data_IF_820168218776
#
_entry.id   IF_820168218776
#
_cell.length_a   1.000
_cell.length_b   1.000
_cell.length_c   1.000
_cell.angle_alpha   90.00
_cell.angle_beta   90.00
_cell.angle_gamma   90.00
#
_symmetry.space_group_name_H-M   'P 1'
#
loop_
_entity.id
_entity.type
_entity.pdbx_description
1 polymer ?
#
# COMPACT_ATOMS: atom_id res chain seq x y z
N UNK A 1 -1.99 -12.51 -13.85
CA UNK A 1 -0.97 -13.13 -12.81
C UNK A 1 -2.54 -12.77 -11.84
N UNK A 2 -2.76 -13.46 -11.19
CA UNK A 2 -4.03 -12.68 -10.33
C UNK A 2 -3.44 -13.41 -8.94
N UNK A 3 -3.69 -12.51 -7.63
CA UNK A 3 -3.04 -12.65 -6.27
C UNK A 3 -4.57 -13.05 -5.72
N UNK A 4 -4.64 -13.56 -4.69
CA UNK A 4 -5.65 -13.90 -3.34
C UNK A 4 -5.44 -13.51 -2.10
N UNK A 5 -4.84 -12.52 -1.03
CA UNK A 5 -4.49 -12.52 -0.20
C UNK A 5 -5.59 -11.45 1.04
N UNK A 6 -5.61 -12.09 1.81
CA UNK A 6 -6.48 -11.86 3.36
C UNK A 6 -6.28 -10.23 3.65
N UNK A 7 -6.53 -9.96 3.88
CA UNK A 7 -6.80 -8.36 4.96
C UNK A 7 -6.73 -9.22 6.28
N UNK A 8 -5.38 -8.39 6.83
CA UNK A 8 -4.57 -8.68 8.04
C UNK A 8 -5.43 -7.84 9.33
N UNK A 9 -5.63 -8.10 10.53
CA UNK A 9 -5.85 -7.55 11.76
C UNK A 9 -4.78 -5.60 11.42
N UNK A 10 -5.31 -5.20 11.29
CA UNK A 10 -4.98 -3.63 11.37
C UNK A 10 -5.18 -3.19 10.20
N UNK A 11 -6.05 -3.71 8.83
CA UNK A 11 -6.54 -3.06 7.57
C UNK A 11 -5.32 -3.21 6.99
N UNK A 12 -4.04 -4.13 6.90
CA UNK A 12 -2.76 -4.20 6.37
C UNK A 12 -3.37 -5.38 5.19
N UNK A 13 -2.74 -5.19 3.95
CA UNK A 13 -3.03 -5.78 2.47
C UNK A 13 -1.30 -6.52 2.63
N UNK A 14 -1.11 -7.93 3.12
CA UNK A 14 -0.08 -8.25 2.50
C UNK A 14 0.14 -8.41 0.98
N UNK A 15 1.05 -7.99 0.47
CA UNK A 15 1.57 -8.34 -0.81
C UNK A 15 3.11 -9.13 -0.88
N UNK A 16 2.74 -9.89 -1.80
CA UNK A 16 3.66 -10.69 -1.74
C UNK A 16 5.07 -10.33 -2.79
N UNK A 17 6.65 -10.74 -1.78
CA UNK A 17 7.52 -10.29 -2.71
C UNK A 17 7.77 -10.29 -4.30
N UNK A 18 7.04 -11.33 -4.96
CA UNK A 18 7.52 -11.17 -5.81
C UNK A 18 6.60 -10.04 -6.74
N UNK A 19 5.65 -9.09 -6.54
CA UNK A 19 4.59 -8.46 -6.89
C UNK A 19 5.20 -7.29 -6.24
N UNK A 20 5.91 -7.14 -4.93
CA UNK A 20 6.15 -6.23 -4.73
C UNK A 20 8.05 -5.68 -5.45
N UNK A 21 8.25 -6.48 -6.01
CA UNK A 21 9.68 -6.50 -6.76
C UNK A 21 8.98 -5.99 -8.24
N UNK A 22 8.25 -6.72 -8.70
CA UNK A 22 8.06 -6.74 -9.57
C UNK A 22 7.05 -5.08 -10.53
N UNK A 23 6.65 -4.57 -9.42
CA UNK A 23 5.53 -3.20 -9.17
C UNK A 23 6.80 -2.09 -8.71
N UNK A 24 7.91 -2.81 -8.19
CA UNK A 24 9.00 -1.67 -8.10
C UNK A 24 8.65 -0.65 -6.49
N UNK A 25 7.95 -1.61 -5.98
CA UNK A 25 7.06 -1.20 -3.99
C UNK A 25 8.93 -1.34 -3.35
N UNK A 26 8.82 -0.58 -2.59
CA UNK A 26 10.01 -0.85 -1.55
C UNK A 26 9.43 -0.36 -0.43
N UNK A 27 10.06 -0.91 1.14
CA UNK A 27 9.41 -0.78 1.98
C UNK A 27 9.73 0.81 2.49
N UNK A 28 9.25 1.72 2.99
CA UNK A 28 9.15 3.40 3.00
C UNK A 28 8.00 3.89 2.10
N UNK A 29 8.38 3.54 1.04
CA UNK A 29 7.64 4.11 0.02
C UNK A 29 5.89 4.57 0.28
N UNK A 30 5.66 5.63 -0.31
CA UNK A 30 4.25 6.29 -0.23
C UNK A 30 3.51 5.85 -1.48
N UNK A 31 2.61 5.16 -1.12
CA UNK A 31 1.18 4.76 -2.26
C UNK A 31 0.42 5.49 -2.04
N UNK A 32 -0.51 5.66 -3.44
CA UNK A 32 -1.77 6.01 -3.23
C UNK A 32 -3.15 4.70 -3.46
N UNK A 33 -4.07 4.56 -2.35
CA UNK A 33 -4.86 3.83 -2.81
C UNK A 33 -6.19 4.58 -2.55
N UNK A 34 -6.90 4.02 -4.02
CA UNK A 34 -8.25 4.88 -4.52
C UNK A 34 -8.91 3.47 -4.60
N UNK A 35 -10.10 3.65 -4.31
CA UNK A 35 -11.26 2.44 -4.40
C UNK A 35 -11.70 2.89 -5.76
N UNK A 36 -11.81 2.21 -6.81
CA UNK A 36 -12.91 2.45 -7.86
C UNK A 36 -14.31 2.19 -7.73
N UNK A 37 -15.05 2.58 -7.58
CA UNK A 37 -16.79 2.48 -7.88
C UNK A 37 -17.50 1.88 -8.71
N UNK A 38 -16.64 1.76 -9.63
CA UNK A 38 -17.50 1.18 -10.94
C UNK A 38 -17.38 0.24 -11.44
N UNK A 39 -15.53 -0.67 -10.60
CA UNK A 39 -15.16 -1.54 -10.93
C UNK A 39 -15.01 -2.75 -9.54
N UNK A 40 -15.41 -2.43 -8.32
CA UNK A 40 -15.25 -2.97 -6.97
C UNK A 40 -13.87 -3.18 -7.31
N UNK A 41 -12.59 -2.62 -7.47
CA UNK A 41 -11.44 -2.56 -7.10
C UNK A 41 -10.62 -1.58 -6.37
N UNK A 42 -9.73 -1.98 -6.08
CA UNK A 42 -8.48 -1.26 -5.55
C UNK A 42 -7.42 -0.97 -6.59
N UNK A 43 -7.16 0.47 -6.22
CA UNK A 43 -6.12 0.67 -7.41
C UNK A 43 -5.07 1.61 -6.09
N UNK A 44 -3.52 0.87 -6.31
CA UNK A 44 -2.77 1.57 -5.95
C UNK A 44 -1.31 1.58 -6.30
N UNK A 45 -0.93 3.34 -6.55
CA UNK A 45 0.02 3.70 -7.49
C UNK A 45 0.71 4.15 -6.62
N UNK A 46 2.08 4.11 -6.93
CA UNK A 46 3.64 4.95 -6.23
C UNK A 46 3.32 6.47 -6.09
N UNK A 47 3.24 6.83 -4.99
CA UNK A 47 2.70 8.76 -4.65
C UNK A 47 4.11 9.39 -5.60
N UNK A 48 4.21 10.07 -6.17
CA UNK A 48 5.19 10.95 -6.86
C UNK A 48 6.20 11.67 -5.82
N UNK A 49 5.47 12.23 -4.77
CA UNK A 49 6.03 13.17 -3.72
C UNK A 49 6.54 12.05 -2.45
N UNK A 50 7.73 11.14 -2.23
CA UNK A 50 8.27 9.65 -1.58
C UNK A 50 8.78 11.03 -0.21
N UNK A 51 8.36 12.46 0.31
CA UNK A 51 9.22 13.38 1.51
C UNK A 51 8.29 13.18 2.40
N UNK A 52 6.82 12.73 2.19
CA UNK A 52 5.62 13.24 3.06
C UNK A 52 5.95 12.44 4.76
N UNK A 53 5.47 13.46 5.41
CA UNK A 53 5.72 12.81 6.73
C UNK A 53 4.56 12.30 6.93
N UNK A 54 4.38 11.42 7.96
CA UNK A 54 2.87 10.27 8.65
C UNK A 54 2.11 11.62 8.91
N UNK A 55 2.16 12.32 9.35
CA UNK A 55 1.10 13.34 9.46
C UNK A 55 0.53 13.90 8.54
N UNK A 56 1.12 13.82 7.16
CA UNK A 56 0.65 14.19 6.00
C UNK A 56 -0.39 13.37 5.28
N UNK A 57 0.41 11.82 4.82
CA UNK A 57 0.06 10.67 4.74
C UNK A 57 -1.39 10.68 5.55
N UNK A 58 -1.40 10.55 6.95
CA UNK A 58 -2.87 10.61 7.62
C UNK A 58 -3.85 11.83 7.28
N UNK A 59 -3.34 12.63 6.93
CA UNK A 59 -4.22 13.69 6.64
C UNK A 59 -4.69 13.89 5.27
N UNK A 60 -4.12 13.59 4.61
CA UNK A 60 -4.56 13.10 2.80
C UNK A 60 -5.50 11.51 3.16
N UNK A 61 -5.46 10.91 3.96
CA UNK A 61 -6.40 9.96 4.09
C UNK A 61 -7.06 9.07 2.99
N UNK A 62 -6.26 9.04 1.88
CA UNK A 62 -6.17 8.03 0.34
C UNK A 62 -4.42 7.72 0.32
N UNK A 63 -3.35 8.23 1.28
CA UNK A 63 -1.70 7.86 1.08
C UNK A 63 -1.64 6.68 1.95
N UNK A 64 -0.88 5.56 1.87
CA UNK A 64 -0.34 4.85 2.90
C UNK A 64 1.33 4.69 2.54
N UNK A 65 1.66 4.15 3.81
CA UNK A 65 3.24 4.30 3.67
C UNK A 65 3.66 2.49 3.21
N UNK A 66 4.49 1.69 2.72
CA UNK A 66 4.51 0.39 2.29
C UNK A 66 5.69 0.17 4.05
N UNK A 67 5.27 -0.87 4.91
CA UNK A 67 6.27 -1.14 5.78
C UNK A 67 6.19 -2.51 5.65
N UNK A 68 7.30 -2.90 6.38
CA UNK A 68 7.83 -4.47 6.69
C UNK A 68 6.57 -5.09 7.45
N UNK A 69 6.35 -6.58 6.95
CA UNK A 69 5.63 -7.40 7.58
C UNK A 69 5.77 -7.77 8.85
N UNK A 70 7.39 -7.76 8.82
CA UNK A 70 8.40 -8.58 10.11
C UNK A 70 7.56 -7.99 11.49
N UNK A 71 6.96 -8.67 12.14
CA UNK A 71 6.91 -8.94 13.46
C UNK A 71 7.03 -7.17 14.31
N UNK A 72 5.17 -7.60 14.23
CA UNK A 72 4.25 -6.69 15.31
C UNK A 72 5.13 -7.78 16.58
N UNK A 73 5.35 -7.11 16.99
CA UNK A 73 5.98 -7.10 18.81
C UNK A 73 4.82 -6.85 19.83
#
# INVERSE_FOLDING_TARGET
MSFTVEITKDNLIPVPDALCAELGFAVGDILVCVVDKERSEISMVKHGDQTLTDEQILAAGNLTRVVSLEAAD
#
